data_IF_733382127212
#
_entry.id   IF_733382127212
#
_cell.length_a   1.000
_cell.length_b   1.000
_cell.length_c   1.000
_cell.angle_alpha   90.00
_cell.angle_beta   90.00
_cell.angle_gamma   90.00
#
_symmetry.space_group_name_H-M   'P 1'
#
loop_
_entity.id
_entity.type
_entity.pdbx_description
1 polymer ?
#
# COMPACT_ATOMS: atom_id res chain seq x y z
N UNK A 1 -0.42 10.36 -9.62
CA UNK A 1 -0.93 9.77 -8.00
C UNK A 1 -0.28 8.77 -8.10
N UNK A 2 0.74 8.59 -6.43
CA UNK A 2 1.30 7.15 -6.30
C UNK A 2 0.33 6.59 -5.45
N UNK A 3 0.29 4.76 -5.65
CA UNK A 3 -0.45 4.15 -4.42
C UNK A 3 0.62 3.36 -3.76
N UNK A 4 0.55 3.80 -2.77
CA UNK A 4 1.18 2.59 -1.62
C UNK A 4 0.73 1.77 -0.59
N UNK A 5 1.07 0.20 -0.94
CA UNK A 5 0.43 -0.14 0.22
C UNK A 5 1.49 -0.31 2.11
N UNK A 6 0.81 -0.27 3.05
CA UNK A 6 1.07 -0.43 4.18
C UNK A 6 1.22 -1.56 4.41
N UNK A 7 2.23 -2.55 4.99
CA UNK A 7 2.25 -3.28 5.33
C UNK A 7 3.10 -4.09 7.04
N UNK A 8 2.43 -4.79 7.81
CA UNK A 8 3.18 -4.78 9.45
C UNK A 8 4.35 -6.27 8.90
N UNK A 9 5.58 -5.62 9.33
CA UNK A 9 6.61 -6.15 8.83
C UNK A 9 7.25 -6.96 10.24
N UNK A 10 7.74 -8.33 10.02
CA UNK A 10 8.24 -8.36 11.27
C UNK A 10 9.62 -9.46 10.81
N UNK A 11 10.67 -9.28 10.88
CA UNK A 11 11.93 -9.74 10.14
C UNK A 11 12.80 -10.41 11.62
N UNK A 12 13.06 -11.70 10.91
CA UNK A 12 13.79 -12.60 11.45
C UNK A 12 15.13 -12.58 11.41
N UNK A 13 15.65 -11.52 10.80
CA UNK A 13 16.79 -10.78 10.64
C UNK A 13 17.08 -9.34 10.40
N UNK A 14 18.09 -9.43 10.99
CA UNK A 14 18.23 -7.30 10.49
C UNK A 14 18.27 -6.88 9.16
N UNK A 15 18.10 -6.03 8.90
CA UNK A 15 17.70 -5.18 7.79
C UNK A 15 19.31 -5.19 6.80
N UNK A 16 20.40 -4.98 7.51
CA UNK A 16 21.53 -5.47 7.11
C UNK A 16 22.39 -6.93 6.32
N UNK A 17 21.50 -8.16 7.40
CA UNK A 17 21.68 -9.20 6.95
C UNK A 17 20.79 -9.62 5.68
N UNK A 18 19.54 -9.44 5.47
CA UNK A 18 18.39 -9.24 4.49
C UNK A 18 19.43 -8.34 3.59
N UNK A 19 19.63 -7.49 3.54
CA UNK A 19 20.12 -6.59 2.43
C UNK A 19 21.65 -7.87 1.56
N UNK A 20 22.15 -8.06 2.33
CA UNK A 20 23.39 -9.40 1.83
C UNK A 20 22.48 -10.63 1.31
N UNK A 21 21.39 -11.02 2.07
CA UNK A 21 20.84 -11.87 1.35
C UNK A 21 20.40 -11.37 -0.16
N UNK A 22 19.44 -10.81 0.14
CA UNK A 22 18.78 -9.96 -1.43
C UNK A 22 20.41 -9.74 -2.50
N UNK A 23 21.74 -9.25 -1.97
CA UNK A 23 22.57 -8.77 -2.68
C UNK A 23 22.95 -10.27 -3.35
N UNK A 24 22.80 -11.35 -2.85
CA UNK A 24 23.14 -12.83 -3.13
C UNK A 24 22.49 -13.61 -4.33
N UNK A 25 21.05 -12.65 -4.10
CA UNK A 25 19.90 -13.17 -5.22
C UNK A 25 19.19 -11.75 -6.08
N UNK A 26 20.34 -11.40 -6.32
CA UNK A 26 20.00 -10.11 -7.60
C UNK A 26 19.71 -10.86 -8.68
N UNK A 27 18.18 -9.94 -9.02
CA UNK A 27 17.79 -10.49 -10.39
C UNK A 27 18.59 -10.51 -12.00
N UNK A 28 18.89 -11.39 -12.47
CA UNK A 28 19.43 -11.72 -13.67
C UNK A 28 18.59 -12.26 -14.72
N UNK A 29 19.20 -11.66 -15.98
CA UNK A 29 17.96 -12.51 -17.31
C UNK A 29 18.04 -13.90 -17.36
N UNK A 30 19.14 -14.77 -16.92
CA UNK A 30 19.14 -15.90 -16.94
C UNK A 30 18.51 -16.81 -16.01
N UNK A 31 18.33 -16.36 -14.37
CA UNK A 31 17.51 -16.55 -13.36
C UNK A 31 16.37 -16.20 -13.65
N UNK A 32 15.72 -15.36 -14.33
CA UNK A 32 14.31 -14.63 -14.53
C UNK A 32 14.24 -14.37 -13.23
N UNK A 33 14.80 -14.37 -12.47
CA UNK A 33 13.93 -13.81 -10.82
C UNK A 33 14.78 -13.46 -9.95
N UNK A 34 14.90 -12.08 -8.57
CA UNK A 34 15.34 -11.26 -7.97
C UNK A 34 15.61 -9.77 -7.63
N UNK A 35 16.36 -9.35 -6.85
CA UNK A 35 16.25 -8.57 -6.40
C UNK A 35 17.44 -7.59 -6.86
N UNK A 36 17.10 -6.42 -7.15
CA UNK A 36 17.43 -4.62 -7.57
C UNK A 36 17.53 -3.80 -6.73
N UNK A 37 18.25 -3.71 -5.34
CA UNK A 37 18.50 -2.80 -4.35
C UNK A 37 19.14 -1.46 -4.98
N UNK A 38 17.67 -0.38 -4.89
CA UNK A 38 18.37 1.11 -4.83
C UNK A 38 18.54 1.91 -3.40
N UNK A 39 18.78 0.90 -2.55
CA UNK A 39 18.58 1.55 -1.07
C UNK A 39 19.26 0.59 -0.09
N UNK A 40 20.25 0.49 0.13
CA UNK A 40 21.09 -0.86 1.63
C UNK A 40 21.81 0.03 2.73
N UNK A 41 20.83 0.69 3.24
CA UNK A 41 21.63 1.46 4.80
C UNK A 41 21.19 0.88 5.68
N UNK A 42 21.97 0.47 7.32
CA UNK A 42 21.46 0.48 8.50
C UNK A 42 20.33 0.76 8.28
N UNK A 43 19.66 1.75 8.21
CA UNK A 43 18.62 2.24 8.23
C UNK A 43 17.10 2.37 7.50
N UNK A 44 17.32 2.22 6.12
CA UNK A 44 16.83 1.86 5.19
C UNK A 44 16.82 0.78 4.24
N UNK A 45 15.89 -0.18 3.64
CA UNK A 45 16.50 -0.99 2.23
C UNK A 45 15.02 -0.88 1.97
N UNK A 46 15.54 -0.58 0.33
CA UNK A 46 14.43 -0.55 -0.69
C UNK A 46 14.79 -1.04 -1.78
N UNK A 47 14.11 -1.52 -2.57
CA UNK A 47 14.45 -2.24 -4.29
C UNK A 47 13.24 -2.62 -4.85
N UNK A 48 13.44 -3.28 -5.72
CA UNK A 48 12.25 -4.49 -6.58
C UNK A 48 13.18 -5.44 -6.62
N UNK A 49 11.67 -6.43 -6.38
CA UNK A 49 11.91 -7.79 -6.61
C UNK A 49 11.12 -7.69 -8.07
N UNK A 50 12.02 -8.60 -8.94
CA UNK A 50 11.42 -8.94 -10.05
C UNK A 50 11.66 -10.51 -10.83
N UNK A 51 10.35 -10.87 -11.63
CA UNK A 51 10.20 -12.30 -11.84
C UNK A 51 9.32 -12.02 -13.11
N UNK A 52 10.10 -12.52 -14.13
CA UNK A 52 9.66 -12.89 -15.45
C UNK A 52 8.82 -13.79 -15.96
N UNK A 53 7.76 -13.29 -16.11
CA UNK A 53 6.45 -14.80 -16.24
C UNK A 53 6.23 -14.66 -17.98
N UNK A 54 6.92 -15.99 -18.37
CA UNK A 54 6.68 -16.21 -19.99
C UNK A 54 5.34 -16.65 -20.00
N UNK A 55 4.03 -16.55 -20.68
CA UNK A 55 2.67 -17.38 -20.95
C UNK A 55 3.01 -17.50 -21.70
N UNK A 56 2.67 -19.06 -22.28
CA UNK A 56 2.43 -20.03 -23.50
C UNK A 56 1.10 -19.76 -23.83
N UNK A 57 0.13 -19.68 -24.78
CA UNK A 57 -1.53 -19.91 -24.98
C UNK A 57 -1.03 -19.83 -26.34
N UNK A 58 -2.18 -21.11 -26.27
CA UNK A 58 -2.77 -21.90 -27.88
C UNK A 58 -3.61 -20.55 -28.48
N UNK A 59 -3.95 -20.21 -29.46
CA UNK A 59 -5.04 -18.55 -29.69
C UNK A 59 -5.48 -19.80 -31.15
N UNK A 60 -6.94 -19.94 -31.31
CA UNK A 60 -7.50 -20.48 -32.33
C UNK A 60 -8.11 -19.38 -33.55
N UNK A 61 -7.75 -19.30 -34.12
CA UNK A 61 -8.09 -18.38 -34.97
C UNK A 61 -9.66 -18.15 -35.64
N UNK A 62 -10.60 -17.39 -36.38
CA UNK A 62 -11.56 -17.88 -36.61
C UNK A 62 -12.06 -18.81 -37.72
N UNK A 63 -11.05 -18.68 -38.77
CA UNK A 63 -10.94 -20.83 -39.47
C UNK A 63 -10.51 -21.54 -38.53
N UNK A 64 -10.41 -22.01 -37.06
CA UNK A 64 -10.20 -23.13 -36.69
C UNK A 64 -8.69 -23.37 -36.74
N UNK A 65 -7.94 -22.55 -37.63
CA UNK A 65 -6.10 -22.83 -36.97
C UNK A 65 -6.08 -22.35 -35.94
N UNK A 66 -5.05 -23.13 -34.91
CA UNK A 66 -4.18 -22.84 -34.04
C UNK A 66 -2.91 -22.51 -33.90
N UNK A 67 -2.73 -20.90 -33.44
CA UNK A 67 -1.28 -20.19 -33.52
C UNK A 67 -0.77 -20.52 -31.98
N UNK A 68 0.43 -20.90 -31.47
CA UNK A 68 1.45 -20.17 -30.41
C UNK A 68 1.89 -18.92 -30.36
N UNK A 69 0.84 -18.65 -29.37
CA UNK A 69 1.56 -17.34 -28.71
C UNK A 69 2.05 -17.42 -27.48
N UNK A 70 3.72 -16.60 -27.54
CA UNK A 70 4.27 -16.30 -26.33
C UNK A 70 4.89 -15.17 -25.63
N UNK A 71 4.10 -14.59 -24.62
CA UNK A 71 3.70 -13.82 -24.09
C UNK A 71 4.83 -13.65 -23.03
N UNK A 72 6.19 -12.25 -23.05
CA UNK A 72 6.52 -12.22 -21.90
C UNK A 72 6.59 -10.96 -21.15
N UNK A 73 6.59 -11.36 -19.77
CA UNK A 73 6.04 -10.08 -18.79
C UNK A 73 6.91 -10.06 -17.62
N UNK A 74 6.78 -9.11 -16.84
CA UNK A 74 7.45 -8.82 -15.69
C UNK A 74 6.51 -8.45 -14.12
N UNK A 75 6.47 -9.16 -13.52
CA UNK A 75 6.05 -9.24 -12.44
C UNK A 75 7.16 -8.34 -11.17
N UNK A 76 6.82 -7.00 -10.41
CA UNK A 76 7.36 -6.15 -10.40
C UNK A 76 6.65 -5.67 -8.87
N UNK A 77 7.95 -5.76 -7.90
CA UNK A 77 7.68 -5.08 -6.53
C UNK A 77 8.45 -4.42 -6.00
N UNK A 78 8.04 -2.75 -5.57
CA UNK A 78 8.59 -1.90 -5.21
C UNK A 78 8.74 -1.95 -3.89
N UNK A 79 9.27 -2.56 -2.71
CA UNK A 79 9.52 -2.42 -1.38
C UNK A 79 10.17 -1.46 -0.56
N UNK A 80 9.87 -0.89 0.51
CA UNK A 80 10.68 0.10 0.92
C UNK A 80 10.58 -0.17 3.06
N UNK A 81 11.44 -1.10 3.39
CA UNK A 81 11.61 -0.61 4.58
C UNK A 81 12.34 0.23 5.49
N UNK A 82 12.18 0.35 6.77
CA UNK A 82 12.69 1.49 7.95
C UNK A 82 13.08 0.74 9.25
N UNK A 83 14.47 0.64 9.32
CA UNK A 83 14.70 0.11 10.48
C UNK A 83 14.07 0.38 11.94
N UNK A 84 13.65 1.69 12.02
CA UNK A 84 12.62 2.11 13.11
C UNK A 84 10.91 2.09 13.20
N UNK A 85 10.62 0.98 12.40
CA UNK A 85 9.56 0.72 11.92
C UNK A 85 9.11 -0.78 11.81
N UNK A 86 8.02 -1.42 12.32
CA UNK A 86 7.49 -2.19 12.14
C UNK A 86 6.77 -2.37 11.12
N UNK A 87 6.34 -1.45 10.21
CA UNK A 87 5.43 -1.02 8.72
C UNK A 87 6.57 -0.65 7.88
N UNK A 88 6.25 -1.61 6.45
CA UNK A 88 6.79 -1.79 5.23
C UNK A 88 5.72 -1.13 4.12
N UNK A 89 6.36 -0.54 3.66
CA UNK A 89 5.26 0.18 1.97
C UNK A 89 5.69 -0.26 0.93
N UNK A 90 4.66 -1.50 0.10
CA UNK A 90 5.30 -1.10 -1.43
C UNK A 90 4.35 -0.20 -1.87
N UNK A 91 5.28 0.53 -3.08
CA UNK A 91 4.95 1.43 -4.32
C UNK A 91 4.09 0.49 -5.39
N UNK A 92 3.25 1.25 -5.94
CA UNK A 92 2.33 0.43 -6.78
C UNK A 92 1.99 -0.98 -6.61
N UNK A 93 1.50 -1.62 -5.92
CA UNK A 93 2.05 -2.62 -5.28
C UNK A 93 1.10 -3.14 -6.25
N UNK A 94 1.43 -4.70 -6.51
CA UNK A 94 0.98 -5.58 -7.88
C UNK A 94 -0.22 -6.37 -7.43
N UNK A 95 -0.78 -6.85 -8.19
CA UNK A 95 -2.35 -7.87 -7.83
C UNK A 95 -2.42 -8.52 -7.30
N UNK A 96 -1.25 -9.12 -6.84
CA UNK A 96 -0.84 -10.21 -5.57
C UNK A 96 0.53 -10.06 -5.02
N UNK A 97 0.91 -9.89 -3.89
CA UNK A 97 2.03 -9.80 -3.04
C UNK A 97 2.80 -11.35 -3.13
N UNK A 98 1.85 -12.31 -3.14
CA UNK A 98 2.21 -13.52 -3.29
C UNK A 98 3.85 -14.14 -3.53
N UNK A 99 4.12 -13.68 -4.90
CA UNK A 99 5.36 -13.58 -5.21
C UNK A 99 6.50 -13.39 -4.83
N UNK A 100 6.34 -12.03 -3.87
CA UNK A 100 7.24 -11.69 -3.44
C UNK A 100 7.59 -12.03 -1.91
N UNK A 101 6.01 -12.42 -0.98
CA UNK A 101 6.44 -12.66 -0.05
C UNK A 101 6.89 -14.75 0.24
N UNK A 102 6.48 -15.48 -1.04
CA UNK A 102 7.08 -16.55 -0.94
C UNK A 102 8.66 -16.28 -0.95
N UNK A 103 8.82 -15.55 -1.90
CA UNK A 103 10.95 -15.19 -2.50
C UNK A 103 11.34 -14.95 -1.14
N UNK A 104 10.71 -13.90 -0.20
CA UNK A 104 10.92 -13.53 1.24
C UNK A 104 11.14 -14.81 2.02
N UNK A 105 10.31 -15.46 2.22
CA UNK A 105 10.23 -16.99 3.05
C UNK A 105 11.48 -17.88 2.63
N UNK A 106 11.42 -17.86 1.14
CA UNK A 106 12.74 -18.74 0.67
C UNK A 106 14.24 -18.04 1.50
N UNK A 107 14.19 -16.77 1.18
CA UNK A 107 15.28 -16.26 1.66
C UNK A 107 15.52 -16.40 3.46
N UNK A 108 14.75 -16.20 3.98
CA UNK A 108 15.28 -15.43 5.32
C UNK A 108 14.36 -16.87 6.29
N UNK A 109 13.64 -17.94 5.74
CA UNK A 109 13.36 -19.21 6.22
C UNK A 109 12.50 -18.79 7.34
N UNK A 110 12.19 -19.63 8.27
CA UNK A 110 10.88 -19.26 9.50
C UNK A 110 10.98 -18.08 10.02
N UNK A 111 9.74 -17.23 10.80
CA UNK A 111 9.89 -15.96 11.36
C UNK A 111 9.72 -14.84 10.61
N UNK A 112 9.79 -14.62 8.84
CA UNK A 112 8.84 -14.20 8.74
C UNK A 112 7.78 -13.44 8.58
N UNK A 113 7.07 -12.39 9.19
CA UNK A 113 6.08 -12.06 9.30
C UNK A 113 5.64 -10.77 8.76
N UNK A 114 4.19 -10.86 7.06
CA UNK A 114 4.24 -9.78 6.52
C UNK A 114 2.55 -10.05 6.02
N UNK A 115 1.96 -8.76 7.08
CA UNK A 115 0.37 -8.79 7.32
C UNK A 115 -0.44 -7.74 6.38
N UNK A 116 -1.20 -7.19 6.49
CA UNK A 116 -1.85 -6.83 5.97
C UNK A 116 -2.51 -5.71 7.16
N UNK A 117 -2.12 -4.48 6.78
CA UNK A 117 -3.16 -3.57 7.92
C UNK A 117 -4.16 -3.40 7.64
N UNK A 118 -5.05 -3.62 8.86
CA UNK A 118 -6.32 -3.16 9.37
C UNK A 118 -6.42 -1.78 10.14
N UNK A 119 -6.76 -0.70 10.02
CA UNK A 119 -6.66 0.52 10.83
C UNK A 119 -7.78 1.24 10.43
N UNK A 120 -8.33 2.19 11.64
CA UNK A 120 -9.45 2.55 11.21
C UNK A 120 -8.84 4.23 10.03
N UNK A 121 -9.37 4.18 9.35
CA UNK A 121 -9.02 5.75 8.47
C UNK A 121 -9.26 7.20 10.10
N UNK A 122 -9.98 6.97 10.67
CA UNK A 122 -10.47 8.18 11.35
C UNK A 122 -9.34 8.05 12.01
N UNK A 123 -8.51 7.27 12.79
CA UNK A 123 -7.60 7.31 13.73
C UNK A 123 -5.95 7.73 13.11
N UNK A 124 -6.21 7.27 12.08
CA UNK A 124 -4.66 7.50 11.06
C UNK A 124 -4.96 8.90 10.44
N UNK A 125 -6.36 9.21 10.52
CA UNK A 125 -5.97 10.94 10.19
C UNK A 125 -6.23 11.62 11.54
N UNK A 126 -6.53 11.44 12.66
CA UNK A 126 -6.12 11.96 13.94
C UNK A 126 -4.65 12.12 13.93
N UNK A 127 -4.03 10.71 14.04
CA UNK A 127 -2.72 11.12 14.25
C UNK A 127 -2.12 11.91 13.02
N UNK A 128 -2.27 11.70 11.69
CA UNK A 128 -2.05 13.07 10.78
C UNK A 128 -2.21 14.47 11.12
N UNK A 129 -3.32 14.83 11.74
CA UNK A 129 -3.80 15.80 12.48
C UNK A 129 -2.81 16.93 13.82
N UNK A 130 -1.80 15.51 13.91
CA UNK A 130 -1.08 16.09 15.21
C UNK A 130 0.07 16.58 14.63
N UNK A 131 0.25 16.34 13.20
CA UNK A 131 1.75 16.50 12.53
C UNK A 131 1.47 17.11 11.40
N UNK A 132 0.56 17.74 10.81
CA UNK A 132 -0.01 18.42 9.71
C UNK A 132 -0.54 19.84 10.09
N UNK A 133 0.00 20.88 9.89
CA UNK A 133 -0.57 22.61 9.73
C UNK A 133 -1.96 22.84 9.77
N UNK A 134 -2.63 22.10 8.77
CA UNK A 134 -3.85 21.98 8.17
C UNK A 134 -4.36 20.47 7.30
N UNK A 135 -5.19 20.07 8.37
CA UNK A 135 -6.13 19.35 7.22
C UNK A 135 -7.92 19.51 6.94
N UNK A 136 -8.06 19.26 5.89
CA UNK A 136 -9.33 19.22 5.26
C UNK A 136 -9.87 17.91 5.07
N UNK A 137 -10.79 17.12 5.50
CA UNK A 137 -11.70 16.32 4.79
C UNK A 137 -12.72 16.82 3.71
N UNK A 138 -12.21 15.77 2.46
CA UNK A 138 -13.14 15.87 1.06
C UNK A 138 -13.82 15.17 0.92
N UNK A 139 -13.83 13.75 1.74
CA UNK A 139 -14.42 13.05 1.15
C UNK A 139 -14.35 11.86 2.42
N UNK A 140 -15.60 11.00 2.79
CA UNK A 140 -15.74 9.81 3.57
C UNK A 140 -16.34 9.18 3.43
N UNK A 141 -16.30 7.88 3.03
CA UNK A 141 -17.13 6.31 2.35
C UNK A 141 -16.98 5.41 3.69
N UNK A 142 -18.18 5.33 4.02
CA UNK A 142 -18.20 4.27 5.09
C UNK A 142 -19.24 3.27 4.79
N UNK A 143 -19.25 2.16 5.42
CA UNK A 143 -20.17 0.62 5.27
C UNK A 143 -21.24 0.35 6.52
N UNK A 144 -21.55 -0.78 6.21
CA UNK A 144 -21.96 -1.72 7.24
C UNK A 144 -23.36 -0.84 7.88
N UNK A 145 -24.17 0.38 7.41
CA UNK A 145 -25.03 0.87 7.95
C UNK A 145 -26.56 0.09 7.71
N UNK A 146 -26.92 -0.30 8.75
CA UNK A 146 -28.63 -0.82 8.80
C UNK A 146 -29.40 -0.24 8.06
N UNK A 147 -29.78 -0.68 7.06
CA UNK A 147 -31.23 -0.25 6.65
C UNK A 147 -32.78 -1.02 6.21
N UNK A 148 -32.46 -2.13 6.63
CA UNK A 148 -33.48 -3.01 7.15
C UNK A 148 -32.67 -4.02 7.89
N UNK A 149 -33.63 -5.39 8.14
CA UNK A 149 -33.32 -6.44 8.79
C UNK A 149 -31.74 -7.39 8.32
N UNK A 150 -32.19 -7.27 6.51
CA UNK A 150 -31.41 -8.04 5.80
C UNK A 150 -30.40 -7.56 4.99
N UNK A 151 -30.03 -5.97 5.32
CA UNK A 151 -29.47 -5.01 4.12
C UNK A 151 -28.56 -4.12 5.35
N UNK A 152 -27.77 -3.98 4.71
CA UNK A 152 -26.67 -2.74 4.68
C UNK A 152 -26.79 -1.81 3.76
N UNK A 153 -26.37 -0.32 4.03
CA UNK A 153 -25.98 0.39 3.60
C UNK A 153 -24.72 0.80 2.73
N UNK A 154 -23.79 1.39 1.97
CA UNK A 154 -22.40 2.24 2.18
C UNK A 154 -23.10 3.13 1.45
N UNK A 155 -22.08 4.63 2.18
CA UNK A 155 -22.75 5.97 2.09
C UNK A 155 -20.99 6.41 1.58
N UNK A 156 -21.02 7.31 0.75
CA UNK A 156 -19.82 8.06 0.33
C UNK A 156 -20.65 9.64 0.29
N UNK A 157 -19.82 10.60 1.16
CA UNK A 157 -20.25 12.00 1.65
C UNK A 157 -19.18 12.73 0.98
N UNK A 158 -18.80 13.41 -0.67
CA UNK A 158 -17.68 14.44 -0.72
C UNK A 158 -18.38 15.72 -0.67
N UNK A 159 -17.35 16.54 -0.80
CA UNK A 159 -17.68 18.00 -0.84
C UNK A 159 -16.13 18.94 -1.13
N UNK A 160 -16.39 20.24 -1.43
CA UNK A 160 -14.90 21.13 -1.48
C UNK A 160 -14.53 21.89 -0.37
N UNK A 161 -15.51 21.41 0.81
CA UNK A 161 -14.61 22.15 2.35
C UNK A 161 -14.46 20.93 2.92
N UNK A 162 -14.43 21.22 4.10
CA UNK A 162 -14.31 19.86 4.96
C UNK A 162 -15.36 19.17 5.40
N UNK A 163 -15.80 18.50 5.07
CA UNK A 163 -17.03 17.46 5.33
C UNK A 163 -17.29 17.03 6.63
N UNK A 164 -16.61 17.16 7.70
CA UNK A 164 -16.78 16.50 8.75
C UNK A 164 -18.20 16.79 9.69
N UNK A 165 -18.56 17.81 9.81
CA UNK A 165 -19.57 18.60 10.39
C UNK A 165 -20.95 17.99 9.62
N UNK A 166 -21.01 17.97 8.10
CA UNK A 166 -22.05 17.53 7.24
C UNK A 166 -21.99 15.98 7.61
N UNK A 167 -21.07 15.51 7.61
CA UNK A 167 -21.07 13.60 7.59
C UNK A 167 -21.57 13.80 8.76
N UNK A 168 -21.33 14.23 9.80
CA UNK A 168 -21.23 13.46 11.30
C UNK A 168 -22.72 13.87 11.42
N UNK A 169 -23.62 14.98 10.65
CA UNK A 169 -25.34 15.53 11.08
C UNK A 169 -25.75 13.99 10.25
N UNK A 170 -25.30 13.55 9.03
CA UNK A 170 -25.81 12.94 8.17
C UNK A 170 -25.89 11.18 9.01
N UNK A 171 -24.88 10.85 9.22
CA UNK A 171 -25.04 9.68 9.75
C UNK A 171 -25.32 9.97 11.56
N UNK A 172 -26.14 10.88 11.98
CA UNK A 172 -26.57 10.80 13.71
C UNK A 172 -27.26 9.39 13.54
N UNK A 173 -27.05 9.08 14.70
CA UNK A 173 -27.96 7.83 15.37
C UNK A 173 -27.83 6.25 14.43
N UNK A 174 -26.70 6.30 13.38
CA UNK A 174 -26.54 5.13 12.80
C UNK A 174 -25.04 4.50 13.83
N UNK A 175 -24.88 3.48 13.30
CA UNK A 175 -23.64 2.29 13.41
C UNK A 175 -23.33 2.63 11.64
N UNK A 176 -21.91 3.03 11.49
CA UNK A 176 -21.21 2.50 10.80
C UNK A 176 -19.82 2.25 10.85
N UNK A 177 -18.89 1.69 9.84
CA UNK A 177 -17.96 1.91 10.01
C UNK A 177 -16.89 2.45 8.82
N UNK A 178 -16.30 3.55 8.50
CA UNK A 178 -15.23 3.93 7.79
C UNK A 178 -14.09 3.42 7.28
N UNK A 179 -14.67 3.22 5.68
CA UNK A 179 -13.20 2.01 4.40
C UNK A 179 -12.19 3.24 4.34
N UNK A 180 -13.06 4.49 3.74
CA UNK A 180 -11.91 5.45 3.11
C UNK A 180 -11.65 6.92 3.43
N UNK A 181 -11.33 7.91 3.61
CA UNK A 181 -11.23 9.10 3.36
C UNK A 181 -10.30 9.78 2.72
N UNK A 182 -10.94 10.71 1.77
CA UNK A 182 -10.15 11.51 1.03
C UNK A 182 -9.86 12.74 1.68
N UNK A 183 -8.67 12.91 1.62
CA UNK A 183 -7.76 14.19 2.41
C UNK A 183 -7.48 15.47 1.67
N UNK A 184 -7.32 16.61 2.04
CA UNK A 184 -6.14 17.49 1.90
C UNK A 184 -5.61 17.61 3.19
N UNK A 185 -3.69 17.91 3.24
CA UNK A 185 -3.21 18.32 4.20
C UNK A 185 -2.01 19.10 3.93
N UNK A 186 -1.29 20.30 4.77
CA UNK A 186 -0.67 20.97 4.20
C UNK A 186 0.66 20.47 5.57
N UNK A 187 2.23 20.87 5.25
CA UNK A 187 2.85 20.48 5.72
C UNK A 187 4.05 21.31 5.45
N UNK A 188 4.54 21.91 6.48
CA UNK A 188 5.59 23.10 6.04
C UNK A 188 5.42 23.29 4.41
N UNK A 189 4.18 24.00 3.96
CA UNK A 189 4.33 24.61 2.91
C UNK A 189 3.33 23.49 1.87
N UNK A 190 3.70 22.32 2.32
CA UNK A 190 3.57 21.40 0.92
C UNK A 190 2.17 20.82 0.74
N UNK A 191 1.23 21.58 -0.13
CA UNK A 191 0.06 20.55 0.13
C UNK A 191 -0.13 19.35 -0.45
N UNK A 192 -0.57 18.72 -0.16
CA UNK A 192 -0.90 17.00 -0.34
C UNK A 192 -2.52 16.65 -0.35
N UNK A 193 -2.71 15.82 -1.58
CA UNK A 193 -4.03 15.57 -1.49
C UNK A 193 -3.61 14.34 -1.85
N UNK A 194 -4.50 13.25 -1.09
CA UNK A 194 -4.28 11.56 -0.65
C UNK A 194 -5.83 11.50 -0.41
N UNK A 195 -6.18 10.04 -0.35
CA UNK A 195 -6.51 9.27 0.30
C UNK A 195 -5.75 7.97 0.94
N UNK A 196 -6.80 7.38 1.83
CA UNK A 196 -6.11 6.41 3.35
C UNK A 196 -7.54 5.54 3.74
N UNK A 197 -7.30 4.47 3.35
CA UNK A 197 -8.36 3.28 3.46
C UNK A 197 -7.96 1.98 4.52
N UNK A 198 -8.78 1.60 4.93
CA UNK A 198 -8.69 0.71 6.38
C UNK A 198 -7.97 -0.57 6.14
N UNK A 199 -7.87 -0.66 5.01
CA UNK A 199 -5.91 -1.42 4.46
C UNK A 199 -5.15 -1.29 4.39
N UNK A 200 -4.60 -0.17 4.84
CA UNK A 200 -3.40 0.67 5.00
C UNK A 200 -2.48 0.92 3.36
N UNK A 201 -3.71 0.91 2.13
CA UNK A 201 -3.52 2.03 1.12
C UNK A 201 -3.72 3.49 1.33
N UNK A 202 -2.62 4.26 0.88
CA UNK A 202 -2.66 5.31 0.53
C UNK A 202 -2.54 6.05 -0.92
N UNK A 203 -3.24 6.46 -1.44
CA UNK A 203 -3.26 7.23 -2.88
C UNK A 203 -2.63 8.68 -2.10
N UNK A 204 -1.63 9.34 -3.14
CA UNK A 204 -1.50 10.43 -2.89
C UNK A 204 -0.90 10.97 -4.42
N UNK A 205 -1.56 12.30 -4.00
CA UNK A 205 -0.69 13.56 -5.10
C UNK A 205 -0.33 14.95 -4.39
N UNK A 206 1.00 14.63 -4.29
CA UNK A 206 1.49 15.46 -4.00
C UNK A 206 3.23 15.76 -5.06
N UNK A 207 4.06 16.48 -4.71
CA UNK A 207 5.32 16.60 -5.86
C UNK A 207 6.52 16.07 -4.53
N UNK A 208 6.24 15.75 -3.45
CA UNK A 208 7.48 14.88 -2.53
C UNK A 208 6.90 13.57 -1.79
N UNK A 209 6.75 13.02 -2.14
CA UNK A 209 5.84 11.93 -2.26
C UNK A 209 6.80 11.14 -1.36
N UNK A 210 7.89 11.19 -1.76
CA UNK A 210 8.60 10.57 -0.41
C UNK A 210 8.83 10.71 1.49
N UNK A 211 8.84 12.04 1.71
CA UNK A 211 8.73 12.96 2.76
C UNK A 211 7.33 12.86 3.37
N UNK A 212 6.36 12.58 2.35
CA UNK A 212 4.92 12.40 2.51
C UNK A 212 4.69 10.62 3.47
N UNK A 213 5.21 10.21 2.73
CA UNK A 213 5.12 8.80 2.89
C UNK A 213 5.76 8.46 3.98
N UNK A 214 6.82 9.16 5.17
CA UNK A 214 7.61 9.44 5.93
C UNK A 214 6.65 10.01 6.99
N UNK A 215 5.92 11.05 6.81
CA UNK A 215 5.03 11.66 7.76
C UNK A 215 4.29 10.09 8.27
N UNK A 216 3.23 9.81 6.93
CA UNK A 216 2.15 9.08 6.80
C UNK A 216 2.38 7.43 7.82
N UNK A 217 3.61 7.00 7.59
CA UNK A 217 4.39 5.73 7.92
C UNK A 217 4.09 6.81 9.78
N UNK A 218 4.54 7.72 10.17
CA UNK A 218 4.95 8.35 11.78
C UNK A 218 3.67 8.40 12.24
N UNK A 219 2.35 8.92 11.79
CA UNK A 219 0.65 8.69 11.81
C UNK A 219 0.48 7.62 11.79
N UNK A 220 0.68 6.33 11.05
CA UNK A 220 0.52 5.29 11.15
C UNK A 220 0.97 4.40 12.65
N UNK A 221 2.05 4.32 13.16
CA UNK A 221 2.54 4.23 14.23
C UNK A 221 2.11 4.32 15.52
N UNK A 222 1.02 5.79 15.12
CA UNK A 222 0.44 6.02 16.23
C UNK A 222 -0.72 6.03 16.53
N UNK A 223 -1.52 5.18 15.71
CA UNK A 223 -2.89 5.25 15.25
C UNK A 223 -3.46 4.24 15.56
#
# INVERSE_FOLDING_TARGET
MIKAKWLYSELPVSLSQLSKMMKDNQYTESSGRGFLLSTSTVSKLSGKFIEKVVQKSVVEDPFGQTLDVESISYYVCNFNWSSNSNYMYILEPPRSLRKFVNELHHLTGFGLVLSEVNISPEQWLKAIEGSADVVTILEISSYGIRTSQNSTAKVSVGGTSDIRAAFIDMMRGKRYLVDSVKFKAEYESLIVKGELTKTGICRLKSSNTNFILEKLRGALEKA
#
